data_IF_466862072814
#
_entry.id   IF_466862072814
#
_cell.length_a   1.000
_cell.length_b   1.000
_cell.length_c   1.000
_cell.angle_alpha   90.00
_cell.angle_beta   90.00
_cell.angle_gamma   90.00
#
_symmetry.space_group_name_H-M   'P 1'
#
loop_
_entity.id
_entity.type
_entity.pdbx_description
1 polymer ?
#
# COMPACT_ATOMS: atom_id res chain seq x y z
N UNK A 1 16.05 -19.05 -5.07
CA UNK A 1 15.22 -20.01 -4.61
C UNK A 1 14.01 -19.30 -3.10
N UNK A 2 12.57 -20.20 -3.15
CA UNK A 2 12.25 -19.61 -1.83
C UNK A 2 11.98 -20.52 -1.09
N UNK A 3 12.54 -19.80 0.22
CA UNK A 3 12.42 -20.76 1.52
C UNK A 3 11.30 -21.07 1.82
N UNK A 4 10.72 -22.55 1.61
CA UNK A 4 9.52 -23.36 2.01
C UNK A 4 9.03 -22.44 3.97
N UNK A 5 10.03 -22.90 4.80
CA UNK A 5 9.63 -22.65 6.14
C UNK A 5 8.86 -21.22 6.66
N UNK A 6 9.93 -20.09 5.63
CA UNK A 6 9.61 -18.63 5.90
C UNK A 6 8.08 -18.80 5.20
N UNK A 7 7.90 -19.28 3.70
CA UNK A 7 6.74 -19.44 3.25
C UNK A 7 5.35 -19.67 3.83
N UNK A 8 5.35 -21.09 4.55
CA UNK A 8 4.37 -22.10 5.31
C UNK A 8 4.05 -20.50 6.61
N UNK A 9 5.57 -20.15 7.54
CA UNK A 9 4.85 -19.18 8.10
C UNK A 9 4.17 -17.99 8.00
N UNK A 10 5.00 -17.43 7.00
CA UNK A 10 4.04 -16.83 5.88
C UNK A 10 2.63 -16.97 6.20
N UNK A 11 2.13 -18.14 5.69
CA UNK A 11 0.71 -18.22 5.15
C UNK A 11 -0.01 -18.53 6.45
N UNK A 12 0.42 -18.85 7.07
CA UNK A 12 -0.04 -19.02 8.91
C UNK A 12 -1.06 -17.90 9.65
N UNK A 13 0.51 -16.92 9.12
CA UNK A 13 0.09 -15.24 9.41
C UNK A 13 -0.70 -14.78 8.79
N UNK A 14 -0.75 -14.67 7.22
CA UNK A 14 -1.69 -13.93 6.09
C UNK A 14 -2.66 -14.69 6.41
N UNK A 15 -3.33 -15.62 6.65
CA UNK A 15 -4.26 -17.08 6.07
C UNK A 15 -4.52 -17.44 4.69
N UNK A 16 -3.03 -17.24 4.10
CA UNK A 16 -3.08 -18.10 2.77
C UNK A 16 -2.88 -19.36 2.90
N UNK A 17 -3.56 -20.01 1.59
CA UNK A 17 -3.62 -21.78 1.33
C UNK A 17 -2.64 -21.88 0.64
N UNK A 18 -2.23 -20.73 -0.57
CA UNK A 18 -1.35 -21.21 -1.49
C UNK A 18 0.11 -20.73 -1.35
N UNK A 19 1.21 -21.26 -1.70
CA UNK A 19 2.20 -19.98 -1.76
C UNK A 19 2.37 -18.85 -2.70
N UNK A 20 1.61 -19.36 -4.10
CA UNK A 20 1.60 -17.43 -4.81
C UNK A 20 0.60 -16.51 -3.66
N UNK A 21 -0.68 -16.83 -3.14
CA UNK A 21 -1.48 -16.51 -2.02
C UNK A 21 -0.25 -15.66 -0.88
N UNK A 22 0.41 -16.47 0.18
CA UNK A 22 0.94 -15.97 0.67
C UNK A 22 2.38 -14.78 -0.26
N UNK A 23 2.51 -15.36 -0.99
CA UNK A 23 3.35 -14.00 -2.04
C UNK A 23 3.09 -12.53 -2.44
N UNK A 24 1.96 -13.07 -2.69
CA UNK A 24 0.94 -12.05 -3.49
C UNK A 24 0.43 -10.96 -2.15
N UNK A 25 0.24 -11.10 -0.90
CA UNK A 25 -0.18 -10.65 -0.19
C UNK A 25 0.92 -10.03 0.95
N UNK A 26 1.89 -10.91 1.05
CA UNK A 26 3.09 -10.64 1.57
C UNK A 26 3.66 -9.04 0.77
N UNK A 27 3.46 -8.83 -0.09
CA UNK A 27 3.98 -7.96 -0.92
C UNK A 27 2.54 -6.49 -0.96
N UNK A 28 1.62 -7.21 -0.69
CA UNK A 28 0.90 -6.14 -0.61
C UNK A 28 1.16 -5.65 0.49
N UNK A 29 1.27 -6.23 1.72
CA UNK A 29 1.43 -5.25 2.74
C UNK A 29 2.64 -4.51 3.11
N UNK A 30 3.78 -5.01 2.08
CA UNK A 30 5.07 -3.98 2.02
C UNK A 30 4.24 -2.90 1.52
N UNK A 31 3.97 -3.02 0.26
CA UNK A 31 3.40 -1.83 -0.36
C UNK A 31 2.62 -0.64 0.39
N UNK A 32 1.70 -1.54 1.17
CA UNK A 32 0.73 -0.42 2.40
C UNK A 32 1.25 -0.01 3.32
N UNK A 33 2.64 -0.64 3.98
CA UNK A 33 3.56 0.04 4.51
C UNK A 33 4.36 0.91 4.60
N UNK A 34 4.90 1.18 3.21
CA UNK A 34 5.72 1.92 2.42
C UNK A 34 4.63 3.43 1.89
N UNK A 35 3.37 2.69 1.43
CA UNK A 35 2.75 4.34 1.17
C UNK A 35 2.16 4.89 2.40
N UNK A 36 1.78 4.15 3.97
CA UNK A 36 1.37 4.77 4.73
C UNK A 36 2.79 5.50 5.63
N UNK A 37 3.62 5.26 5.33
CA UNK A 37 4.98 6.07 5.22
C UNK A 37 5.36 7.37 4.53
N UNK A 38 4.96 7.13 3.64
CA UNK A 38 4.74 8.23 2.33
C UNK A 38 3.40 9.45 2.78
N UNK A 39 2.45 8.36 2.77
CA UNK A 39 1.63 9.43 3.62
C UNK A 39 1.85 10.24 4.61
N UNK A 40 2.02 9.51 5.87
CA UNK A 40 2.73 10.08 7.31
C UNK A 40 3.28 11.74 6.72
N UNK A 41 4.73 11.41 5.80
CA UNK A 41 6.09 12.38 5.51
C UNK A 41 5.18 13.68 5.10
N UNK A 42 3.75 13.25 3.92
CA UNK A 42 3.26 14.35 3.55
C UNK A 42 2.49 15.04 4.14
N UNK A 43 1.93 14.53 5.26
CA UNK A 43 1.03 15.13 6.49
C UNK A 43 1.77 15.89 7.26
N UNK A 44 2.92 15.57 7.68
CA UNK A 44 3.97 16.22 8.54
C UNK A 44 4.54 17.47 7.92
N UNK A 45 4.45 17.83 6.10
CA UNK A 45 4.86 19.05 5.99
C UNK A 45 3.51 19.71 5.53
N UNK A 46 2.68 20.82 6.08
CA UNK A 46 1.67 20.67 5.14
C UNK A 46 1.70 22.03 4.32
N UNK A 47 3.28 22.89 4.53
CA UNK A 47 3.76 23.52 3.49
C UNK A 47 4.06 23.11 2.30
N UNK A 48 4.42 21.67 2.26
CA UNK A 48 4.57 21.38 1.17
C UNK A 48 3.72 20.74 -0.26
N UNK A 49 2.33 20.52 0.24
CA UNK A 49 1.11 20.34 -0.81
C UNK A 49 0.38 21.76 -0.49
N UNK A 50 0.62 22.64 -1.46
CA UNK A 50 -0.65 23.39 -1.68
C UNK A 50 -1.32 22.34 -2.98
N UNK A 51 -2.93 21.60 -2.00
CA UNK A 51 -3.65 21.26 -3.05
C UNK A 51 -3.93 22.53 -3.96
N UNK A 52 -3.92 22.71 -5.28
CA UNK A 52 -4.33 22.91 -5.73
C UNK A 52 -5.26 22.29 -6.50
N UNK A 53 -6.21 23.00 -5.75
CA UNK A 53 -8.14 22.68 -5.99
C UNK A 53 -8.39 23.45 -6.99
N UNK A 54 -7.24 22.59 -7.99
CA UNK A 54 -7.66 22.65 -9.75
C UNK A 54 -9.05 22.17 -10.06
N UNK A 55 -10.38 23.00 -9.20
CA UNK A 55 -11.73 22.75 -9.55
C UNK A 55 -12.20 22.09 -10.90
N UNK A 56 -11.56 21.89 -11.69
CA UNK A 56 -11.75 21.73 -12.56
C UNK A 56 -11.70 20.23 -13.23
N UNK A 57 -11.66 18.89 -13.00
CA UNK A 57 -11.94 17.92 -12.74
C UNK A 57 -13.06 16.63 -12.93
N UNK A 58 -14.25 17.71 -12.11
CA UNK A 58 -14.99 17.26 -12.88
C UNK A 58 -16.29 18.12 -12.67
N UNK A 59 -16.55 17.93 -13.95
CA UNK A 59 -17.69 18.61 -14.73
C UNK A 59 -19.17 19.83 -14.11
N UNK A 60 -18.76 20.72 -14.12
CA UNK A 60 -19.15 21.73 -13.72
C UNK A 60 -20.04 22.39 -15.07
N UNK A 61 -21.40 22.04 -15.18
CA UNK A 61 -22.42 22.36 -16.06
C UNK A 61 -22.36 23.96 -16.95
N UNK A 62 -22.60 24.13 -18.08
CA UNK A 62 -22.96 25.30 -18.22
C UNK A 62 -24.17 25.30 -19.77
#
# INVERSE_FOLDING_TARGET
>A
EVDRDIAEQAAQILGTTTLRATIDASLREIVNAKRRLELISLLQDPDRYELDTSTDAWGGDN
#
